data_IF_782080720531
#
_entry.id   IF_782080720531
#
_cell.length_a   1.000
_cell.length_b   1.000
_cell.length_c   1.000
_cell.angle_alpha   90.00
_cell.angle_beta   90.00
_cell.angle_gamma   90.00
#
_symmetry.space_group_name_H-M   'P 1'
#
loop_
_entity.id
_entity.type
_entity.pdbx_description
1 polymer ?
#
# COMPACT_ATOMS: atom_id res chain seq x y z
N UNK A 1 -27.79 -1.10 50.36
CA UNK A 1 -27.96 -1.68 49.42
C UNK A 1 -28.60 -0.98 48.29
N UNK A 2 -27.63 -1.16 47.30
CA UNK A 2 -27.39 -1.13 45.76
C UNK A 2 -27.00 0.56 45.31
N UNK A 3 -26.47 0.90 44.67
CA UNK A 3 -26.03 0.04 43.25
C UNK A 3 -25.35 0.45 42.57
N UNK A 4 -23.98 -0.20 41.71
CA UNK A 4 -23.12 0.09 40.61
C UNK A 4 -23.67 0.78 39.71
N UNK A 5 -23.13 1.82 39.11
CA UNK A 5 -23.51 2.46 37.71
C UNK A 5 -21.71 2.38 36.50
N UNK A 6 -21.80 1.67 36.02
CA UNK A 6 -20.97 1.27 35.14
C UNK A 6 -21.06 0.83 33.93
N UNK A 7 -21.89 2.05 33.15
CA UNK A 7 -22.39 2.29 31.55
C UNK A 7 -22.39 3.11 31.14
N UNK A 8 -21.63 3.66 30.07
CA UNK A 8 -22.11 4.78 28.64
C UNK A 8 -21.29 4.54 28.00
N UNK A 9 -21.18 3.92 26.47
CA UNK A 9 -19.95 3.85 25.98
C UNK A 9 -19.96 5.11 25.07
N UNK A 10 -19.21 6.30 24.67
CA UNK A 10 -18.84 7.37 24.09
C UNK A 10 -19.23 6.67 22.31
N UNK A 11 -20.37 7.00 21.78
CA UNK A 11 -20.10 7.14 20.32
C UNK A 11 -18.86 7.73 19.86
N UNK A 12 -18.36 7.13 18.82
CA UNK A 12 -17.18 7.59 17.60
C UNK A 12 -18.23 8.44 16.47
N UNK A 13 -18.78 10.15 17.16
CA UNK A 13 -19.17 11.23 16.25
C UNK A 13 -18.61 11.20 14.54
N UNK A 14 -19.05 10.70 13.38
CA UNK A 14 -18.15 11.37 11.97
C UNK A 14 -18.52 12.51 11.53
N UNK A 15 -17.68 13.57 12.07
CA UNK A 15 -18.09 15.15 11.75
C UNK A 15 -18.43 15.13 10.15
N UNK A 16 -20.29 16.21 9.70
CA UNK A 16 -20.31 16.26 8.55
C UNK A 16 -19.31 16.04 7.69
N UNK A 17 -19.40 15.34 6.51
CA UNK A 17 -18.81 15.79 5.28
C UNK A 17 -19.66 16.09 4.45
N UNK A 18 -19.79 17.16 3.72
CA UNK A 18 -20.99 17.70 3.12
C UNK A 18 -20.83 16.18 1.62
N UNK A 19 -22.03 16.26 1.18
CA UNK A 19 -22.51 14.62 0.38
C UNK A 19 -22.94 15.63 -1.17
N UNK A 20 -22.11 15.81 -2.28
CA UNK A 20 -22.07 16.04 -3.56
C UNK A 20 -23.32 15.40 -4.31
N UNK A 21 -24.17 16.12 -4.60
CA UNK A 21 -25.35 15.85 -5.28
C UNK A 21 -25.55 15.77 -7.02
N UNK A 22 -25.85 14.80 -7.59
CA UNK A 22 -25.43 14.90 -8.80
C UNK A 22 -25.80 15.75 -10.20
N UNK A 23 -24.74 15.53 -11.15
CA UNK A 23 -24.25 16.07 -12.17
C UNK A 23 -23.83 16.08 -13.54
N UNK A 24 -23.40 14.84 -14.09
CA UNK A 24 -23.32 14.29 -15.44
C UNK A 24 -22.69 13.29 -16.27
N UNK A 25 -23.43 12.44 -17.59
CA UNK A 25 -22.36 11.49 -17.80
C UNK A 25 -22.38 12.03 -19.52
N UNK A 26 -22.18 11.55 -20.49
CA UNK A 26 -21.49 10.40 -20.56
C UNK A 26 -20.59 10.62 -21.86
N UNK A 27 -19.23 10.10 -21.65
CA UNK A 27 -18.14 9.88 -22.63
C UNK A 27 -17.53 8.93 -23.02
N UNK A 28 -17.54 7.80 -22.05
CA UNK A 28 -16.99 6.60 -21.94
C UNK A 28 -16.60 5.97 -23.21
N UNK A 29 -14.99 6.37 -23.28
CA UNK A 29 -14.33 6.03 -24.70
C UNK A 29 -14.02 4.49 -24.12
N UNK A 30 -14.96 2.89 -25.10
CA UNK A 30 -15.00 2.22 -24.72
C UNK A 30 -13.91 1.04 -24.90
N UNK A 31 -12.76 0.78 -23.61
CA UNK A 31 -12.30 0.07 -23.52
C UNK A 31 -12.01 -0.53 -22.55
N UNK A 32 -12.55 -0.87 -22.08
CA UNK A 32 -12.74 -1.84 -21.22
C UNK A 32 -11.96 -2.78 -21.35
N UNK A 33 -10.58 -3.93 -20.52
CA UNK A 33 -10.07 -5.12 -20.75
C UNK A 33 -11.29 -5.97 -20.52
N UNK A 34 -11.86 -6.93 -21.22
CA UNK A 34 -12.46 -7.79 -21.05
C UNK A 34 -12.19 -9.77 -20.38
N UNK A 35 -11.11 -8.94 -19.52
CA UNK A 35 -10.41 -10.44 -18.51
C UNK A 35 -11.38 -10.20 -17.05
N UNK A 36 -12.53 -10.81 -16.85
CA UNK A 36 -12.87 -10.67 -15.63
C UNK A 36 -11.98 -11.75 -14.79
N UNK A 37 -11.31 -11.81 -13.56
CA UNK A 37 -10.55 -12.71 -12.85
C UNK A 37 -10.98 -13.54 -12.14
N UNK A 38 -11.80 -14.69 -12.78
CA UNK A 38 -12.19 -15.59 -12.11
C UNK A 38 -12.13 -16.42 -10.85
N UNK A 39 -10.69 -16.51 -10.61
CA UNK A 39 -10.17 -16.63 -9.13
C UNK A 39 -8.28 -16.30 -9.09
N UNK A 40 -8.59 -15.56 -8.59
CA UNK A 40 -6.94 -15.36 -8.11
C UNK A 40 -5.37 -16.26 -7.63
N UNK A 41 -5.47 -17.44 -7.96
CA UNK A 41 -4.07 -17.86 -7.15
C UNK A 41 -2.99 -16.95 -6.36
N UNK A 42 -2.95 -17.29 -5.27
CA UNK A 42 -1.98 -16.58 -4.60
C UNK A 42 -0.51 -16.71 -5.07
N UNK A 43 -0.08 -15.38 -6.10
CA UNK A 43 0.83 -15.03 -6.39
C UNK A 43 2.08 -14.00 -5.80
N UNK A 44 3.28 -14.89 -5.30
CA UNK A 44 4.59 -14.31 -4.56
C UNK A 44 4.71 -13.33 -5.66
N UNK A 45 4.57 -11.74 -5.12
CA UNK A 45 4.92 -10.90 -6.07
C UNK A 45 6.68 -10.25 -5.18
N UNK A 46 7.38 -10.14 -6.23
CA UNK A 46 8.57 -9.27 -6.20
C UNK A 46 8.89 -8.18 -6.69
N UNK A 47 10.24 -7.23 -6.39
CA UNK A 47 11.00 -6.14 -6.89
C UNK A 47 12.52 -6.28 -6.56
N UNK A 48 12.85 -5.31 -7.95
CA UNK A 48 14.21 -5.15 -7.67
C UNK A 48 14.66 -3.80 -7.03
N UNK A 49 15.43 -3.89 -6.27
CA UNK A 49 16.00 -2.93 -5.66
C UNK A 49 17.37 -2.56 -4.81
N UNK A 50 18.09 -1.62 -5.03
CA UNK A 50 19.10 -1.09 -4.55
C UNK A 50 19.36 -0.62 -2.93
N UNK A 51 19.80 -1.42 -1.82
CA UNK A 51 20.29 -1.16 -0.76
C UNK A 51 20.80 0.42 -0.58
N UNK A 52 20.16 1.35 -0.25
CA UNK A 52 20.38 2.62 0.50
C UNK A 52 21.31 2.65 1.78
N UNK A 53 21.23 1.79 2.70
CA UNK A 53 21.69 1.23 4.31
C UNK A 53 22.07 0.05 3.86
N UNK A 54 23.35 -0.41 5.33
CA UNK A 54 23.12 -1.64 5.63
C UNK A 54 22.32 -2.56 6.51
N UNK A 55 21.73 -3.05 6.34
CA UNK A 55 20.52 -4.36 6.27
C UNK A 55 21.52 -5.64 7.28
N UNK A 56 21.43 -6.21 8.27
CA UNK A 56 22.44 -6.90 8.41
C UNK A 56 21.93 -8.52 8.06
N UNK A 57 20.60 -8.58 8.37
CA UNK A 57 19.96 -10.05 7.65
C UNK A 57 19.35 -9.79 5.72
N UNK A 58 19.64 -8.78 5.42
CA UNK A 58 19.49 -8.59 3.65
C UNK A 58 20.55 -8.20 2.97
N UNK A 59 21.41 -7.46 3.30
CA UNK A 59 22.62 -7.41 2.42
C UNK A 59 23.33 -5.71 3.14
N UNK A 60 24.80 -5.29 2.18
CA UNK A 60 25.55 -4.08 2.57
C UNK A 60 24.63 -3.17 1.35
N UNK A 61 25.17 -1.66 2.07
CA UNK A 61 25.05 -0.40 1.34
C UNK A 61 25.19 -0.57 -0.40
N UNK A 62 24.80 -0.26 -1.22
CA UNK A 62 24.64 -0.78 -2.05
C UNK A 62 24.30 -1.76 -3.55
N UNK A 63 24.01 -3.01 -2.19
CA UNK A 63 23.71 -4.22 -3.17
C UNK A 63 22.17 -4.26 -3.81
N UNK A 64 22.49 -4.49 -5.06
CA UNK A 64 21.07 -4.86 -5.76
C UNK A 64 20.93 -6.18 -5.72
N UNK A 65 18.98 -6.06 -5.25
CA UNK A 65 18.55 -7.18 -4.94
C UNK A 65 17.07 -7.90 -5.02
N UNK A 66 16.24 -9.04 -5.21
CA UNK A 66 15.19 -8.97 -5.47
C UNK A 66 14.49 -9.67 -4.46
N UNK A 67 13.49 -8.15 -3.86
CA UNK A 67 12.89 -8.46 -2.69
C UNK A 67 11.29 -9.15 -2.73
N UNK A 68 10.58 -9.39 -1.67
CA UNK A 68 9.38 -9.10 -1.62
C UNK A 68 8.88 -7.94 -1.50
N UNK A 69 7.69 -7.85 -2.62
CA UNK A 69 6.98 -6.27 -2.90
C UNK A 69 6.53 -5.38 -1.58
N UNK A 70 5.96 -6.18 -0.73
CA UNK A 70 5.49 -6.11 0.43
C UNK A 70 6.55 -5.67 1.66
N UNK A 71 7.67 -6.79 1.36
CA UNK A 71 9.09 -6.14 2.55
C UNK A 71 9.56 -4.51 1.66
N UNK A 72 9.35 -4.22 0.12
CA UNK A 72 9.99 -2.63 0.30
C UNK A 72 9.09 -1.89 0.38
N UNK A 73 7.76 -2.38 -0.20
CA UNK A 73 6.72 -0.94 0.41
C UNK A 73 6.21 -1.00 1.95
N UNK A 74 6.75 -1.68 2.85
CA UNK A 74 5.81 -1.63 4.00
C UNK A 74 7.15 -1.13 5.14
N UNK A 75 8.62 -1.31 4.63
CA UNK A 75 9.81 -1.79 5.37
C UNK A 75 10.91 -0.52 4.66
N UNK A 76 11.07 -0.91 3.61
CA UNK A 76 12.30 -0.21 2.83
C UNK A 76 11.98 0.82 2.46
N UNK A 77 10.90 0.94 1.75
CA UNK A 77 10.74 2.60 1.13
C UNK A 77 9.84 3.74 2.60
N UNK A 78 9.01 3.32 3.59
CA UNK A 78 9.08 4.43 4.33
C UNK A 78 9.87 4.80 5.57
N UNK A 79 11.22 4.14 5.26
CA UNK A 79 12.39 4.36 6.10
C UNK A 79 13.42 4.59 4.83
N UNK A 80 13.26 4.95 3.34
CA UNK A 80 14.12 5.55 2.95
C UNK A 80 15.32 4.38 2.47
N UNK A 81 15.18 3.22 3.27
CA UNK A 81 16.42 2.30 3.29
C UNK A 81 16.91 1.67 1.72
N UNK A 82 15.59 1.80 0.82
CA UNK A 82 16.04 1.03 -0.42
C UNK A 82 15.22 2.29 -1.80
N UNK A 83 16.13 2.48 -3.15
CA UNK A 83 15.08 2.51 -4.39
C UNK A 83 15.07 1.86 -5.08
N UNK A 84 13.77 1.45 -5.72
CA UNK A 84 13.85 0.87 -6.89
C UNK A 84 15.05 1.11 -8.14
N UNK A 85 15.16 -0.48 -8.67
CA UNK A 85 16.63 -0.51 -9.55
C UNK A 85 15.46 0.23 -10.66
N UNK A 86 15.70 1.57 -11.28
CA UNK A 86 14.92 1.60 -12.44
C UNK A 86 16.80 1.90 -13.44
N UNK A 87 16.90 1.82 -14.84
CA UNK A 87 18.02 1.72 -15.71
C UNK A 87 18.37 3.52 -15.46
N UNK A 88 17.64 4.67 -14.68
CA UNK A 88 18.12 6.13 -14.48
C UNK A 88 18.72 5.88 -13.31
N UNK A 89 18.78 5.21 -12.33
CA UNK A 89 19.91 5.27 -11.04
C UNK A 89 21.21 4.24 -11.26
N UNK A 90 21.07 3.57 -12.47
CA UNK A 90 22.42 2.62 -12.69
C UNK A 90 23.52 3.51 -13.58
N UNK A 91 23.42 4.93 -13.48
CA UNK A 91 24.42 6.07 -14.09
C UNK A 91 25.70 6.16 -13.67
#
# INVERSE_FOLDING_TARGET
MASLSCASTLPWTPASYPRPSAGRCLTASRRAPSLVIVAQGKVKKYRQVILTDDIEEVGKKGDTLKVRAGFYRNFLLPKGKATLLTPEVLK
#
